data_IF_356063941339
#
_entry.id   IF_356063941339
#
_cell.length_a   1.000
_cell.length_b   1.000
_cell.length_c   1.000
_cell.angle_alpha   90.00
_cell.angle_beta   90.00
_cell.angle_gamma   90.00
#
_symmetry.space_group_name_H-M   'P 1'
#
loop_
_entity.id
_entity.type
_entity.pdbx_description
1 polymer ?
#
# COMPACT_ATOMS: atom_id res chain seq x y z
N UNK A 1 -11.49 3.67 5.15
CA UNK A 1 -10.56 4.81 3.91
C UNK A 1 -10.17 3.40 3.76
N UNK A 2 -10.51 2.51 2.19
CA UNK A 2 -9.62 1.71 1.81
C UNK A 2 -8.95 1.46 0.81
N UNK A 3 -7.97 0.70 0.83
CA UNK A 3 -6.54 1.56 0.12
C UNK A 3 -7.09 0.27 -1.01
N UNK A 4 -6.63 1.12 -2.30
CA UNK A 4 -7.08 0.53 -3.60
C UNK A 4 -5.97 -0.31 -4.69
N UNK A 5 -5.65 -1.03 -4.93
CA UNK A 5 -4.64 -2.09 -5.35
C UNK A 5 -4.94 -1.96 -6.81
N UNK A 6 -3.63 -2.05 -7.79
CA UNK A 6 -3.85 -2.29 -9.37
C UNK A 6 -3.03 -2.89 -9.67
N UNK A 7 -3.07 -3.89 -10.30
CA UNK A 7 -1.97 -4.96 -10.96
C UNK A 7 -1.79 -4.13 -11.86
N UNK A 8 -0.47 -4.32 -12.62
CA UNK A 8 0.14 -4.29 -14.10
C UNK A 8 0.84 -5.63 -14.44
N UNK A 9 0.13 -6.75 -15.49
CA UNK A 9 0.31 -7.99 -15.70
C UNK A 9 1.30 -8.13 -16.52
N UNK A 10 1.69 -6.73 -17.26
CA UNK A 10 3.00 -7.04 -18.26
C UNK A 10 4.23 -6.53 -17.48
N UNK A 11 4.21 -6.50 -16.43
CA UNK A 11 5.85 -6.19 -15.63
C UNK A 11 5.41 -6.59 -14.00
N UNK A 12 4.75 -7.46 -13.44
CA UNK A 12 4.47 -8.15 -12.26
C UNK A 12 5.03 -7.26 -11.18
N UNK A 13 4.33 -6.03 -11.67
CA UNK A 13 4.56 -4.67 -10.99
C UNK A 13 2.57 -4.71 -10.45
N UNK A 14 2.55 -4.54 -8.51
CA UNK A 14 1.21 -3.81 -8.05
C UNK A 14 1.38 -2.34 -7.54
N UNK A 15 0.59 -1.66 -7.94
CA UNK A 15 0.51 -0.62 -7.67
C UNK A 15 -0.44 -0.10 -6.68
N UNK A 16 0.15 0.25 -5.43
CA UNK A 16 -1.13 0.60 -3.67
C UNK A 16 -1.42 1.57 -3.85
N UNK A 17 -3.09 2.29 -4.34
CA UNK A 17 -3.39 3.81 -4.21
C UNK A 17 -3.08 4.31 -2.42
N UNK A 18 -2.49 4.68 -2.50
CA UNK A 18 -2.38 5.12 -0.44
C UNK A 18 -3.22 6.19 -0.17
N UNK A 19 -4.19 5.79 0.29
CA UNK A 19 -5.55 7.47 0.64
C UNK A 19 -4.78 8.54 1.34
N UNK A 20 -5.74 9.28 1.37
CA UNK A 20 -5.11 10.72 1.39
C UNK A 20 -4.58 10.89 3.47
N UNK A 21 -4.51 10.03 3.85
CA UNK A 21 -3.97 9.97 5.62
C UNK A 21 -3.91 8.50 5.29
N UNK A 22 -2.33 7.94 5.86
CA UNK A 22 -1.59 7.04 6.29
C UNK A 22 -1.41 7.28 8.13
N UNK A 23 -1.92 6.72 8.88
CA UNK A 23 -1.93 6.60 10.23
C UNK A 23 -2.24 5.26 11.01
N UNK A 24 -2.11 5.27 12.42
CA UNK A 24 -2.94 3.74 13.07
C UNK A 24 -3.98 3.47 12.36
N UNK A 25 -5.15 4.00 11.74
CA UNK A 25 -6.61 3.61 11.67
C UNK A 25 -6.31 2.67 10.15
N UNK A 26 -5.37 2.64 9.48
CA UNK A 26 -5.32 1.93 7.90
C UNK A 26 -4.00 1.33 7.84
N UNK A 27 -3.15 1.49 8.51
CA UNK A 27 -1.90 0.88 8.63
C UNK A 27 -1.95 -0.70 8.81
N UNK A 28 -2.88 -1.34 9.62
CA UNK A 28 -2.84 -2.52 9.44
C UNK A 28 -3.23 -2.95 8.51
N UNK A 29 -4.59 -2.40 7.46
CA UNK A 29 -5.10 -2.68 6.62
C UNK A 29 -3.61 -2.84 5.12
N UNK A 30 -3.14 -1.80 5.33
CA UNK A 30 -1.90 -1.95 4.35
C UNK A 30 -0.67 -3.13 4.58
N UNK A 31 -0.74 -3.57 5.47
CA UNK A 31 0.75 -4.57 6.33
C UNK A 31 -0.28 -5.70 5.46
N UNK A 32 -1.29 -5.92 6.09
CA UNK A 32 -1.86 -7.35 5.44
C UNK A 32 -1.97 -7.07 3.71
N UNK A 33 -2.37 -6.10 3.36
CA UNK A 33 -2.51 -6.32 1.68
C UNK A 33 -0.47 -6.46 1.08
N UNK A 34 0.13 -5.46 1.59
CA UNK A 34 1.14 -5.78 1.30
C UNK A 34 1.93 -7.58 1.31
N UNK A 35 1.50 -7.87 2.42
CA UNK A 35 2.01 -9.43 2.71
C UNK A 35 1.39 -10.57 1.91
N UNK A 36 0.19 -9.97 1.60
CA UNK A 36 -0.79 -11.15 1.10
C UNK A 36 -0.08 -11.16 -0.63
N UNK A 37 0.00 -9.78 -0.90
CA UNK A 37 0.95 -9.76 -2.50
C UNK A 37 2.44 -10.21 -2.43
N UNK A 38 3.16 -9.95 -1.26
CA UNK A 38 4.59 -10.53 -1.66
C UNK A 38 4.15 -12.35 -1.46
N UNK A 39 3.43 -12.83 -0.67
CA UNK A 39 3.05 -14.32 -0.23
C UNK A 39 2.15 -14.60 -1.47
N UNK A 40 1.44 -13.80 -2.50
CA UNK A 40 0.96 -14.48 -3.98
C UNK A 40 2.44 -14.55 -4.84
N UNK A 41 3.76 -13.70 -4.48
CA UNK A 41 4.92 -13.70 -5.65
C UNK A 41 5.16 -12.29 -6.06
N UNK A 42 4.43 -11.50 -5.63
CA UNK A 42 4.33 -9.99 -6.17
C UNK A 42 5.55 -9.28 -5.58
N UNK A 43 6.88 -9.45 -5.68
CA UNK A 43 7.77 -8.43 -5.44
C UNK A 43 8.37 -6.78 -5.53
N UNK A 44 7.44 -6.31 -6.57
CA UNK A 44 7.76 -5.00 -6.86
C UNK A 44 6.42 -4.30 -6.89
N UNK A 45 6.77 -3.57 -5.55
CA UNK A 45 5.12 -3.33 -4.97
C UNK A 45 6.01 -1.36 -5.21
N UNK A 46 4.57 -0.51 -5.82
CA UNK A 46 4.65 1.05 -5.89
C UNK A 46 3.57 1.56 -5.20
N UNK A 47 4.09 2.72 -4.31
CA UNK A 47 2.51 3.33 -3.25
C UNK A 47 2.69 4.61 -3.99
N UNK A 48 1.74 4.08 -4.66
CA UNK A 48 1.09 6.02 -5.06
C UNK A 48 0.21 6.50 -4.38
N UNK A 49 1.07 7.63 -3.68
CA UNK A 49 1.00 8.48 -2.80
C UNK A 49 0.50 9.99 -3.22
N UNK A 50 0.41 10.06 -4.67
CA UNK A 50 -0.01 11.07 -5.38
C UNK A 50 -0.63 12.01 -4.61
N UNK A 51 -2.47 11.27 -4.09
CA UNK A 51 -3.04 12.04 -3.40
C UNK A 51 -3.10 11.92 -1.35
N UNK A 52 -1.83 11.47 -0.62
CA UNK A 52 -1.58 11.46 0.27
C UNK A 52 -1.09 12.85 1.16
N UNK A 53 -1.86 13.42 1.82
CA UNK A 53 -1.41 14.33 2.47
C UNK A 53 -0.66 14.48 3.74
N UNK A 54 -0.90 13.54 4.49
CA UNK A 54 -0.86 13.17 5.60
C UNK A 54 0.19 11.93 6.33
N UNK A 55 1.39 11.68 6.68
CA UNK A 55 1.56 10.21 7.00
C UNK A 55 2.33 10.70 8.54
N UNK A 56 1.52 9.24 9.19
CA UNK A 56 2.43 9.94 10.58
C UNK A 56 3.40 8.33 10.95
N UNK A 57 4.04 8.16 12.34
CA UNK A 57 4.97 7.04 12.78
C UNK A 57 4.49 6.03 12.30
N UNK A 58 3.33 5.64 12.45
CA UNK A 58 2.83 4.06 12.74
C UNK A 58 2.36 4.19 10.76
N UNK A 59 1.93 4.34 10.32
CA UNK A 59 1.59 5.25 8.66
C UNK A 59 3.06 4.56 8.13
N UNK A 60 4.30 5.21 8.46
CA UNK A 60 5.51 5.03 8.12
C UNK A 60 5.76 3.58 8.44
N UNK A 61 5.70 3.13 9.36
CA UNK A 61 5.98 2.00 9.94
C UNK A 61 5.28 0.39 8.54
N UNK A 62 3.90 1.21 8.45
CA UNK A 62 3.47 -0.12 7.43
C UNK A 62 3.82 -0.17 5.72
N UNK A 63 4.68 0.93 5.53
CA UNK A 63 5.78 0.86 3.94
C UNK A 63 6.91 -0.08 4.53
#
# INVERSE_FOLDING_TARGET
>A
MTIASKEITDKNVIILEIPEKLNMDNSEELQRLIKDKVDDGHYNLIFDMMKTNYVDSTGLGAI
#
